data_IF_881384418741
#
_entry.id   IF_881384418741
#
_cell.length_a   1.000
_cell.length_b   1.000
_cell.length_c   1.000
_cell.angle_alpha   90.00
_cell.angle_beta   90.00
_cell.angle_gamma   90.00
#
_symmetry.space_group_name_H-M   'P 1'
#
loop_
_entity.id
_entity.type
_entity.pdbx_description
1 polymer ?
#
# COMPACT_ATOMS: atom_id res chain seq x y z
N UNK A 1 -2.47 -15.57 37.52
CA UNK A 1 -3.35 -14.86 37.74
C UNK A 1 -2.56 -13.43 35.79
N UNK A 2 -1.66 -13.13 36.28
CA UNK A 2 -0.80 -12.16 35.05
C UNK A 2 -0.81 -12.61 33.83
N UNK A 3 -0.64 -13.49 33.44
CA UNK A 3 -0.44 -14.32 31.90
C UNK A 3 -1.99 -14.48 31.30
N UNK A 4 -3.23 -14.76 32.02
CA UNK A 4 -4.58 -14.17 31.11
C UNK A 4 -4.51 -12.93 31.25
N UNK A 5 -4.63 -12.04 31.73
CA UNK A 5 -4.37 -10.39 31.34
C UNK A 5 -3.66 -9.86 30.16
N UNK A 6 -2.45 -10.62 30.17
CA UNK A 6 -1.70 -10.33 28.74
C UNK A 6 -2.13 -10.72 27.62
N UNK A 7 -2.80 -12.30 27.64
CA UNK A 7 -3.25 -12.77 26.73
C UNK A 7 -4.53 -11.44 26.68
N UNK A 8 -5.29 -11.35 27.26
CA UNK A 8 -6.84 -10.73 27.28
C UNK A 8 -6.66 -9.36 26.23
N UNK A 9 -5.57 -8.54 26.74
CA UNK A 9 -4.70 -7.61 26.59
C UNK A 9 -4.51 -7.81 24.95
N UNK A 10 -4.22 -8.68 24.28
CA UNK A 10 -2.97 -9.17 23.14
C UNK A 10 -4.66 -8.91 22.19
N UNK A 11 -5.33 -9.95 22.70
CA UNK A 11 -6.86 -10.35 21.95
C UNK A 11 -7.22 -9.08 22.05
N UNK A 12 -7.50 -8.15 22.81
CA UNK A 12 -8.09 -6.70 23.30
C UNK A 12 -7.64 -5.80 22.32
N UNK A 13 -6.37 -5.95 22.03
CA UNK A 13 -5.58 -4.50 20.78
C UNK A 13 -5.73 -5.52 19.60
N UNK A 14 -5.92 -6.64 19.50
CA UNK A 14 -6.14 -7.30 18.11
C UNK A 14 -7.97 -6.96 17.74
N UNK A 15 -8.43 -7.05 18.86
CA UNK A 15 -9.92 -6.56 18.41
C UNK A 15 -10.10 -5.01 18.25
N UNK A 16 -9.29 -4.20 18.90
CA UNK A 16 -9.41 -2.76 18.86
C UNK A 16 -8.85 -2.25 17.51
N UNK A 17 -7.82 -2.97 16.87
CA UNK A 17 -7.58 -2.94 15.66
C UNK A 17 -7.97 -3.32 14.59
N UNK A 18 -8.81 -4.43 14.53
CA UNK A 18 -9.84 -5.23 13.94
C UNK A 18 -10.95 -4.16 13.86
N UNK A 19 -11.52 -3.41 15.17
CA UNK A 19 -13.16 -2.92 15.42
C UNK A 19 -12.32 -1.40 14.51
N UNK A 20 -11.15 -1.09 14.74
CA UNK A 20 -10.74 0.15 14.25
C UNK A 20 -10.80 0.04 12.45
N UNK A 21 -10.59 -1.09 11.91
CA UNK A 21 -10.72 -1.56 11.24
C UNK A 21 -12.27 -1.57 10.08
N UNK A 22 -13.12 -2.02 10.93
CA UNK A 22 -14.89 -2.04 10.91
C UNK A 22 -15.35 -0.80 10.85
N UNK A 23 -14.37 -0.10 10.99
CA UNK A 23 -15.35 1.29 10.76
C UNK A 23 -15.17 2.01 9.08
N UNK A 24 -15.76 1.05 8.45
CA UNK A 24 -16.59 1.21 6.85
C UNK A 24 -15.36 1.74 6.11
N UNK A 25 -14.82 2.92 6.24
CA UNK A 25 -14.25 4.04 5.22
C UNK A 25 -13.20 4.44 5.19
N UNK A 26 -11.79 4.00 6.86
CA UNK A 26 -11.00 4.60 7.16
C UNK A 26 -9.23 3.89 6.68
N UNK A 27 -9.98 2.70 6.48
CA UNK A 27 -8.11 1.75 6.70
C UNK A 27 -7.72 1.73 5.10
N UNK A 28 -8.35 1.89 4.03
CA UNK A 28 -8.20 1.48 2.71
C UNK A 28 -6.67 1.55 1.75
N UNK A 29 -6.11 2.77 2.39
CA UNK A 29 -4.86 2.74 1.87
C UNK A 29 -4.06 2.46 2.30
N UNK A 30 -3.81 2.32 3.77
CA UNK A 30 -2.50 1.37 4.67
C UNK A 30 -2.66 0.18 3.89
N UNK A 31 -3.78 -0.50 3.67
CA UNK A 31 -3.90 -2.15 3.55
C UNK A 31 -3.18 -2.32 2.20
N UNK A 32 -3.13 -1.39 0.92
CA UNK A 32 -2.28 -1.42 -0.29
C UNK A 32 -0.56 -1.29 -0.29
N UNK A 33 -0.04 -0.49 0.84
CA UNK A 33 1.20 -0.14 1.56
C UNK A 33 1.78 -1.81 1.36
N UNK A 34 3.12 -1.89 1.13
CA UNK A 34 3.71 -2.96 0.80
C UNK A 34 4.09 -3.41 2.60
N UNK A 35 4.03 -4.59 3.05
CA UNK A 35 4.33 -4.98 4.55
C UNK A 35 6.15 -4.53 4.95
N UNK A 36 6.96 -4.40 4.40
CA UNK A 36 8.39 -3.18 4.20
C UNK A 36 7.74 -2.08 4.39
N UNK A 37 6.91 -1.71 4.44
CA UNK A 37 6.36 -0.08 4.87
C UNK A 37 5.86 0.27 5.60
N UNK A 38 5.15 -0.68 6.22
CA UNK A 38 4.02 -0.74 7.28
C UNK A 38 2.91 -1.40 6.95
N UNK A 39 2.43 -1.54 5.81
CA UNK A 39 1.45 -1.92 5.59
C UNK A 39 0.77 -3.40 5.40
N UNK A 40 -0.48 -3.87 4.90
CA UNK A 40 -0.43 -5.31 4.97
C UNK A 40 -0.28 -6.17 3.54
N UNK A 41 0.67 -5.34 2.77
CA UNK A 41 0.95 -5.91 1.25
C UNK A 41 -0.61 -6.66 0.78
N UNK A 42 -1.81 -5.88 0.90
CA UNK A 42 -2.43 -6.22 -0.49
C UNK A 42 -2.64 -5.38 -1.76
N UNK A 43 -3.23 -5.52 -2.71
CA UNK A 43 -3.11 -5.27 -4.18
C UNK A 43 -4.52 -4.22 -4.09
N UNK A 44 -4.53 -3.00 -4.81
CA UNK A 44 -5.91 -2.03 -4.86
C UNK A 44 -6.05 -2.75 -6.41
N UNK A 45 -7.36 -3.05 -6.23
CA UNK A 45 -7.83 -3.51 -7.93
C UNK A 45 -7.87 -2.40 -8.77
N UNK A 46 -7.83 -1.47 -8.93
CA UNK A 46 -7.96 -0.43 -9.37
C UNK A 46 -6.55 -0.27 -9.99
N UNK A 47 -5.21 -0.29 -9.15
CA UNK A 47 -3.85 -0.41 -9.36
C UNK A 47 -3.80 -1.69 -10.46
N UNK A 48 -4.17 -2.60 -9.88
CA UNK A 48 -4.15 -3.85 -10.87
C UNK A 48 -4.84 -4.00 -11.80
N UNK A 49 -6.21 -3.44 -12.07
CA UNK A 49 -6.92 -3.34 -13.71
C UNK A 49 -6.39 -2.53 -14.37
N UNK A 50 -5.40 -1.20 -13.84
CA UNK A 50 -4.61 -0.30 -14.48
C UNK A 50 -3.43 -1.19 -15.26
N UNK A 51 -2.99 -2.57 -14.54
CA UNK A 51 -1.88 -2.81 -15.05
C UNK A 51 -1.89 -3.57 -16.08
N UNK A 52 -3.38 -4.16 -15.79
CA UNK A 52 -3.59 -5.68 -16.50
C UNK A 52 -3.90 -4.78 -18.34
N UNK A 53 -4.61 -4.13 -17.86
CA UNK A 53 -4.97 -3.33 -19.30
C UNK A 53 -3.68 -2.54 -19.84
N UNK A 54 -3.06 -1.88 -19.75
CA UNK A 54 -1.70 -1.35 -19.98
C UNK A 54 -0.66 -2.75 -20.61
N UNK A 55 -0.81 -3.68 -20.06
CA UNK A 55 0.22 -4.72 -20.29
C UNK A 55 -0.88 -5.26 -21.63
N UNK A 56 -1.85 -5.66 -21.55
CA UNK A 56 -2.98 -6.41 -22.84
C UNK A 56 -2.70 -5.24 -24.07
N UNK A 57 -2.79 -4.21 -24.09
CA UNK A 57 -2.59 -3.20 -24.92
C UNK A 57 -1.21 -3.41 -25.70
N UNK A 58 -0.03 -3.70 -24.68
CA UNK A 58 1.62 -3.55 -25.10
C UNK A 58 1.49 -5.18 -26.00
N UNK A 59 1.06 -6.08 -25.65
CA UNK A 59 1.31 -7.60 -25.94
C UNK A 59 0.12 -7.47 -27.49
N UNK A 60 -0.49 -6.72 -27.67
CA UNK A 60 -1.73 -6.45 -28.67
C UNK A 60 -0.69 -5.44 -29.68
N UNK A 61 -0.12 -4.51 -28.88
CA UNK A 61 0.98 -3.67 -29.63
C UNK A 61 2.10 -4.33 -30.68
N UNK A 62 2.94 -4.80 -29.60
CA UNK A 62 3.72 -6.00 -30.06
C UNK A 62 4.21 -7.00 -31.11
N UNK A 63 3.08 -7.52 -31.24
CA UNK A 63 2.77 -8.32 -32.34
C UNK A 63 1.94 -8.56 -33.51
N UNK A 64 1.60 -7.31 -33.53
CA UNK A 64 0.33 -6.33 -34.55
C UNK A 64 0.76 -6.98 -35.88
N UNK A 65 2.17 -6.94 -36.13
CA UNK A 65 2.57 -7.50 -37.38
C UNK A 65 2.61 -8.21 -37.98
N UNK A 66 2.98 -9.72 -36.41
CA UNK A 66 2.84 -11.01 -36.86
C UNK A 66 1.07 -11.91 -37.03
N UNK A 67 0.42 -11.03 -36.29
CA UNK A 67 -0.87 -11.67 -36.32
C UNK A 67 -1.82 -10.80 -36.65
N UNK A 68 -2.70 -10.88 -37.91
CA UNK A 68 -3.59 -10.19 -38.43
C UNK A 68 -4.92 -10.31 -37.52
N UNK A 69 -5.18 -10.97 -36.27
CA UNK A 69 -6.60 -10.97 -35.35
C UNK A 69 -5.82 -9.95 -34.87
N UNK A 70 -4.59 -10.01 -33.98
CA UNK A 70 -4.04 -8.71 -32.84
C UNK A 70 -4.58 -7.77 -33.49
N UNK A 71 -4.22 -7.04 -35.44
CA UNK A 71 -4.44 -6.24 -35.91
C UNK A 71 -5.56 -5.47 -35.75
N UNK A 72 -6.28 -6.47 -36.02
CA UNK A 72 -8.16 -6.68 -36.17
C UNK A 72 -8.32 -5.76 -35.08
N UNK A 73 -8.29 -6.65 -33.91
CA UNK A 73 -8.63 -6.26 -32.35
C UNK A 73 -7.68 -4.60 -32.37
N UNK A 74 -7.16 -4.37 -32.59
CA UNK A 74 -6.37 -3.49 -32.39
C UNK A 74 -7.30 -1.98 -32.70
N UNK A 75 -7.24 -2.69 -34.43
CA UNK A 75 -8.11 -1.21 -35.15
C UNK A 75 -9.66 -0.86 -34.32
N UNK A 76 -10.32 -2.18 -33.82
CA UNK A 76 -11.88 -1.94 -33.33
C UNK A 76 -12.13 -1.23 -32.26
N UNK A 77 -10.55 -1.58 -31.46
CA UNK A 77 -10.37 -0.78 -30.06
C UNK A 77 -10.19 0.56 -30.16
N UNK A 78 -9.75 0.84 -30.80
CA UNK A 78 -9.01 1.96 -31.61
C UNK A 78 -10.29 2.91 -32.17
N UNK A 79 -11.17 2.73 -33.08
CA UNK A 79 -12.43 2.85 -33.67
C UNK A 79 -13.44 3.99 -32.56
N UNK A 80 -13.32 2.74 -31.93
CA UNK A 80 -14.53 2.61 -30.79
C UNK A 80 -13.71 3.42 -29.54
N UNK A 81 -12.73 3.53 -29.24
CA UNK A 81 -12.10 4.95 -28.48
C UNK A 81 -12.77 3.89 -27.02
N UNK A 82 -12.42 2.85 -26.76
CA UNK A 82 -12.34 2.07 -26.16
C UNK A 82 -11.91 2.46 -24.51
N UNK A 83 -11.94 2.19 -23.42
CA UNK A 83 -11.14 2.45 -21.96
C UNK A 83 -9.22 1.57 -22.83
N UNK A 84 -9.85 1.13 -22.97
CA UNK A 84 -8.39 0.11 -23.41
C UNK A 84 -7.53 0.63 -24.25
N UNK A 85 -7.75 1.40 -25.22
CA UNK A 85 -7.37 2.29 -26.84
C UNK A 85 -6.83 3.41 -25.23
N UNK A 86 -7.57 4.24 -24.77
CA UNK A 86 -7.73 5.56 -23.98
C UNK A 86 -6.57 5.10 -23.32
N UNK A 87 -5.97 3.82 -22.30
CA UNK A 87 -5.43 3.53 -20.88
C UNK A 87 -4.29 4.83 -21.03
N UNK A 88 -3.38 4.56 -21.93
CA UNK A 88 -2.02 5.06 -22.12
C UNK A 88 -2.14 6.80 -21.39
N UNK A 89 -2.85 7.51 -22.38
CA UNK A 89 -3.89 8.57 -21.73
C UNK A 89 -4.45 9.09 -20.40
N UNK A 90 -5.17 8.18 -19.95
CA UNK A 90 -5.57 8.12 -18.88
C UNK A 90 -4.82 8.02 -17.64
N UNK A 91 -3.69 6.96 -17.84
CA UNK A 91 -2.83 7.06 -16.96
C UNK A 91 -1.80 8.35 -16.85
N UNK A 92 -1.60 8.97 -17.93
CA UNK A 92 -0.50 9.89 -18.18
C UNK A 92 -1.24 11.33 -17.22
N UNK A 93 -2.77 11.02 -17.51
CA UNK A 93 -3.70 12.24 -16.78
C UNK A 93 -4.27 11.73 -15.55
N UNK A 94 -4.29 10.78 -14.88
CA UNK A 94 -4.26 10.38 -13.61
C UNK A 94 -3.19 10.56 -12.95
N UNK A 95 -1.75 10.28 -13.16
CA UNK A 95 -0.53 10.39 -12.21
C UNK A 95 0.31 11.37 -12.83
N UNK A 96 -0.19 12.43 -13.63
CA UNK A 96 0.74 13.74 -14.60
C UNK A 96 2.49 13.04 -15.04
N UNK A 97 1.40 11.64 -15.82
CA UNK A 97 3.10 11.14 -16.55
C UNK A 97 3.42 11.36 -17.87
N UNK A 98 4.43 12.67 -17.90
CA UNK A 98 4.96 13.15 -19.67
C UNK A 98 5.58 12.51 -20.11
N UNK A 99 6.30 11.38 -19.99
CA UNK A 99 7.01 10.12 -20.60
C UNK A 99 6.33 9.25 -21.10
N UNK A 100 6.88 8.14 -21.91
CA UNK A 100 6.38 7.13 -22.20
C UNK A 100 5.72 5.95 -20.61
N UNK A 101 4.45 5.36 -20.44
CA UNK A 101 4.09 4.79 -19.68
C UNK A 101 4.77 3.46 -19.28
N UNK A 102 6.12 3.11 -18.77
CA UNK A 102 6.66 1.94 -18.83
C UNK A 102 5.52 1.43 -17.06
N UNK A 103 6.19 0.58 -17.11
CA UNK A 103 5.28 -0.90 -15.77
C UNK A 103 5.81 0.07 -14.64
N UNK A 104 7.23 0.08 -14.74
CA UNK A 104 7.78 0.56 -13.35
C UNK A 104 7.40 2.06 -12.76
N UNK A 105 7.62 2.35 -13.89
CA UNK A 105 7.13 4.20 -13.76
C UNK A 105 5.46 4.05 -13.44
N UNK A 106 4.81 3.49 -14.00
CA UNK A 106 3.36 3.20 -13.32
C UNK A 106 3.17 2.81 -11.92
N UNK A 107 3.86 1.70 -11.40
CA UNK A 107 3.77 1.48 -9.98
C UNK A 107 4.72 2.37 -8.81
N UNK A 108 5.51 2.98 -9.52
CA UNK A 108 6.43 3.91 -9.13
C UNK A 108 4.75 5.30 -8.27
N UNK A 109 4.72 5.66 -9.37
CA UNK A 109 3.30 6.90 -9.34
C UNK A 109 2.00 6.18 -8.69
N UNK A 110 1.82 4.69 -9.07
CA UNK A 110 0.38 4.46 -7.93
C UNK A 110 0.80 4.94 -6.03
N UNK A 111 2.37 4.15 -6.27
CA UNK A 111 2.89 4.36 -4.81
C UNK A 111 2.91 5.68 -4.42
N UNK A 112 3.63 6.45 -5.24
CA UNK A 112 3.36 8.14 -4.90
C UNK A 112 1.87 8.83 -4.54
N UNK A 113 0.90 8.32 -4.91
CA UNK A 113 -0.56 8.55 -5.55
C UNK A 113 -1.21 7.91 -3.81
N UNK A 114 -1.11 6.93 -3.28
CA UNK A 114 -1.28 6.20 -2.34
C UNK A 114 -0.71 7.21 -1.13
N UNK A 115 0.76 7.85 -0.95
CA UNK A 115 1.58 8.18 -0.03
C UNK A 115 1.08 9.66 0.41
N UNK A 116 0.41 10.38 -0.72
CA UNK A 116 -0.04 11.65 -1.13
C UNK A 116 -1.64 11.32 -0.10
N UNK A 117 -2.61 10.76 -0.62
CA UNK A 117 -3.55 10.06 0.40
C UNK A 117 -3.58 9.99 1.75
N UNK A 118 -2.48 8.92 1.92
CA UNK A 118 -1.89 9.13 3.29
C UNK A 118 -1.89 10.24 3.91
N UNK A 119 -1.16 10.93 3.35
CA UNK A 119 -0.37 12.64 4.13
C UNK A 119 -1.29 13.60 4.23
N UNK A 120 -2.76 13.38 3.67
CA UNK A 120 -3.95 14.32 3.06
C UNK A 120 -4.90 13.90 4.43
N UNK A 121 -4.56 12.33 4.53
CA UNK A 121 -5.78 12.29 6.07
C UNK A 121 -5.02 12.57 7.57
N UNK A 122 -5.92 13.15 8.03
CA UNK A 122 -5.65 13.29 9.51
C UNK A 122 -5.15 12.35 10.16
N UNK A 123 -5.66 11.36 10.43
CA UNK A 123 -5.11 10.33 11.26
C UNK A 123 -3.92 9.27 10.94
N UNK A 124 -4.18 8.97 9.37
CA UNK A 124 -3.11 8.03 8.85
C UNK A 124 -1.71 9.35 8.64
N UNK A 125 -1.98 10.09 8.31
CA UNK A 125 -0.60 10.97 8.50
C UNK A 125 0.09 11.08 9.98
N UNK A 126 -0.89 10.91 10.77
CA UNK A 126 0.03 10.68 11.76
C UNK A 126 0.39 9.81 12.39
N UNK A 127 0.06 8.46 11.86
CA UNK A 127 0.71 6.86 11.99
C UNK A 127 1.52 7.35 11.07
N UNK A 128 1.94 7.93 9.62
CA UNK A 128 3.07 7.69 9.21
C UNK A 128 3.96 9.29 9.17
N UNK A 129 3.74 10.02 10.23
CA UNK A 129 4.58 11.17 10.48
C UNK A 129 5.78 10.52 10.97
N UNK A 130 6.25 8.90 11.59
CA UNK A 130 7.83 8.75 12.03
C UNK A 130 8.36 8.01 10.82
N UNK A 131 8.16 7.60 9.67
CA UNK A 131 8.51 7.65 8.36
C UNK A 131 9.52 8.48 8.11
N UNK A 132 9.39 9.86 8.50
CA UNK A 132 10.21 10.87 7.82
C UNK A 132 11.21 11.51 9.11
N UNK A 133 11.09 10.67 10.71
CA UNK A 133 12.12 10.53 11.42
C UNK A 133 13.80 9.33 11.10
N UNK A 134 14.62 10.28 10.80
CA UNK A 134 15.69 9.80 10.83
C UNK A 134 16.05 8.55 11.43
N UNK A 135 15.90 8.70 13.34
CA UNK A 135 15.64 7.66 14.23
C UNK A 135 14.99 6.71 14.34
N UNK A 136 14.04 6.42 13.20
CA UNK A 136 12.86 5.40 13.42
C UNK A 136 13.19 5.12 11.71
N UNK A 137 13.50 3.27 11.99
CA UNK A 137 13.68 2.53 10.98
C UNK A 137 12.25 1.90 10.68
N UNK A 138 11.91 2.17 9.55
CA UNK A 138 10.67 1.41 8.64
C UNK A 138 10.96 0.45 8.90
N UNK A 139 12.07 -0.34 8.02
CA UNK A 139 12.40 -1.68 8.20
C UNK A 139 12.24 -2.51 9.36
N UNK A 140 12.65 -2.18 10.77
CA UNK A 140 12.72 -2.54 11.56
C UNK A 140 10.99 -2.72 12.18
N UNK A 141 10.60 -1.33 12.26
CA UNK A 141 9.14 -1.52 12.86
C UNK A 141 8.43 -2.66 11.77
N UNK A 142 8.60 -2.77 10.53
CA UNK A 142 7.65 -3.54 9.95
C UNK A 142 7.83 -5.04 9.91
N UNK A 143 8.85 -5.79 11.00
CA UNK A 143 9.52 -6.53 10.81
C UNK A 143 8.70 -7.81 11.64
N UNK A 144 7.60 -7.96 12.23
CA UNK A 144 6.41 -8.57 12.71
C UNK A 144 5.39 -8.32 11.10
N UNK A 145 5.19 -7.62 10.38
CA UNK A 145 4.31 -7.84 9.17
C UNK A 145 4.92 -8.64 8.30
N UNK A 146 6.21 -8.77 8.11
CA UNK A 146 7.20 -9.41 7.29
C UNK A 146 7.67 -10.60 7.50
N UNK A 147 7.08 -10.70 8.88
CA UNK A 147 7.54 -12.55 9.12
C UNK A 147 5.84 -13.19 9.46
N UNK A 148 5.65 -14.10 8.90
CA UNK A 148 4.35 -14.74 8.84
C UNK A 148 4.24 -15.42 10.41
N UNK A 149 3.37 -16.58 10.91
CA UNK A 149 3.56 -16.97 12.11
C UNK A 149 4.93 -16.75 13.09
N UNK A 150 4.80 -16.22 13.91
CA UNK A 150 5.85 -15.82 14.92
C UNK A 150 5.72 -16.61 15.75
N UNK A 151 6.75 -16.65 16.75
CA UNK A 151 6.31 -17.40 18.01
C UNK A 151 5.18 -15.62 18.79
N UNK A 152 4.59 -16.11 19.78
CA UNK A 152 4.37 -14.68 20.74
C UNK A 152 4.64 -13.86 21.31
N UNK A 153 6.07 -14.35 21.70
CA UNK A 153 6.92 -13.78 22.47
C UNK A 153 8.18 -12.74 21.34
N UNK A 154 7.75 -13.36 20.40
CA UNK A 154 8.65 -12.50 19.23
C UNK A 154 7.11 -11.56 18.71
N UNK A 155 6.11 -11.59 18.49
CA UNK A 155 5.40 -10.62 17.83
C UNK A 155 5.04 -9.84 19.34
N UNK A 156 5.39 -10.09 19.92
CA UNK A 156 5.21 -9.02 21.54
C UNK A 156 6.30 -8.03 21.49
N UNK A 157 7.30 -8.26 21.45
CA UNK A 157 8.45 -7.46 21.25
C UNK A 157 8.23 -7.02 19.72
N UNK A 158 7.73 -7.32 18.37
CA UNK A 158 8.20 -6.81 17.39
C UNK A 158 6.89 -5.67 17.21
N UNK A 159 5.93 -6.18 17.94
CA UNK A 159 4.79 -4.86 18.11
C UNK A 159 4.85 -3.82 19.08
N UNK A 160 5.78 -3.93 20.10
CA UNK A 160 6.22 -3.06 21.40
C UNK A 160 7.39 -1.79 19.96
N UNK A 161 8.16 -2.67 19.44
CA UNK A 161 8.58 -2.00 18.82
C UNK A 161 8.19 -0.94 17.22
N UNK A 162 7.12 -1.07 17.16
CA UNK A 162 6.30 -0.51 16.25
C UNK A 162 5.85 0.37 16.96
N UNK A 163 5.12 -0.06 18.13
CA UNK A 163 4.27 1.32 18.97
C UNK A 163 5.23 2.47 19.25
N UNK A 164 6.09 2.16 19.68
CA UNK A 164 7.39 3.22 20.02
C UNK A 164 7.81 3.71 19.07
N UNK A 165 8.36 3.30 17.99
CA UNK A 165 8.70 4.08 16.78
C UNK A 165 7.31 4.75 16.38
N UNK A 166 6.17 4.23 16.32
CA UNK A 166 4.89 5.06 15.81
C UNK A 166 4.53 5.75 16.63
N UNK A 167 4.15 6.01 18.28
CA UNK A 167 3.87 6.92 18.85
C UNK A 167 4.63 7.49 19.83
N UNK A 168 6.13 7.13 20.25
CA UNK A 168 6.76 7.22 21.50
C UNK A 168 8.36 7.66 20.64
N UNK A 169 8.51 7.44 19.49
CA UNK A 169 9.88 8.98 18.52
C UNK A 169 9.53 9.89 18.74
N UNK A 170 8.72 10.89 19.30
CA UNK A 170 8.45 12.46 19.24
C UNK A 170 8.77 12.84 20.43
N UNK A 171 9.60 14.25 20.71
CA UNK A 171 10.25 14.59 21.80
C UNK A 171 9.03 15.16 22.24
N UNK A 172 9.00 14.58 23.57
CA UNK A 172 8.00 14.55 24.72
C UNK A 172 7.83 13.22 25.28
N UNK A 173 8.83 12.55 25.87
CA UNK A 173 8.45 11.09 26.72
C UNK A 173 7.86 11.54 27.54
N UNK A 174 6.77 10.27 27.94
CA UNK A 174 6.48 10.33 29.43
C UNK A 174 7.13 10.42 30.53
N UNK A 175 7.58 10.94 31.38
CA UNK A 175 8.46 10.90 32.25
C UNK A 175 8.59 9.80 33.42
N UNK A 176 6.84 9.17 33.30
CA UNK A 176 6.51 7.94 33.94
C UNK A 176 7.10 6.49 33.47
N UNK A 177 7.48 6.12 32.19
CA UNK A 177 7.63 5.10 31.58
C UNK A 177 8.74 4.80 31.36
N UNK A 178 9.55 5.36 32.38
CA UNK A 178 11.23 4.33 32.17
C UNK A 178 11.32 3.49 33.66
#
# INVERSE_FOLDING_TARGET
MIRKYIFLLIYLYRLLVVLISNTGLYLFYINYLPRKELGRGLHSVEFKSEHMLLQLLDCLEKHKYTSTRRAAILKVENNNKTHLSLIKNFLKIKYGLEEEVTKKKLEEAQHANLYNEIKNRKLHSKLYSARNNELVSVNDSSRWLKKGSVRPRDEAVFCYIQDRNVFWGAEGMCQHCN
#
